data_IF_682501708094
#
_entry.id   IF_682501708094
#
_cell.length_a   1.000
_cell.length_b   1.000
_cell.length_c   1.000
_cell.angle_alpha   90.00
_cell.angle_beta   90.00
_cell.angle_gamma   90.00
#
_symmetry.space_group_name_H-M   'P 1'
#
loop_
_entity.id
_entity.type
_entity.pdbx_description
1 polymer ?
#
# COMPACT_ATOMS: atom_id res chain seq x y z
N UNK A 1 -11.81 19.39 13.73
CA UNK A 1 -12.87 18.96 13.09
C UNK A 1 -11.80 18.59 11.62
N UNK A 2 -12.50 17.28 11.09
CA UNK A 2 -12.03 16.92 9.69
C UNK A 2 -12.71 17.48 8.69
N UNK A 3 -12.76 17.79 7.75
CA UNK A 3 -13.49 18.47 7.15
C UNK A 3 -14.57 18.07 6.36
N UNK A 4 -15.87 18.19 6.24
CA UNK A 4 -16.71 17.18 5.36
C UNK A 4 -16.16 16.52 4.35
N UNK A 5 -16.68 15.41 4.00
CA UNK A 5 -16.35 14.62 2.74
C UNK A 5 -16.98 14.82 2.10
N UNK A 6 -16.63 15.50 1.00
CA UNK A 6 -18.14 15.89 -0.29
C UNK A 6 -17.34 14.87 -1.64
N UNK A 7 -16.35 13.97 -1.67
CA UNK A 7 -16.02 13.07 -2.77
C UNK A 7 -17.10 12.44 -3.36
N UNK A 8 -17.07 12.28 -5.02
CA UNK A 8 -17.67 11.57 -5.56
C UNK A 8 -17.21 10.02 -5.49
N UNK A 9 -17.88 9.30 -5.24
CA UNK A 9 -17.27 7.78 -5.50
C UNK A 9 -17.28 7.19 -6.53
N UNK A 10 -16.39 6.43 -7.12
CA UNK A 10 -16.22 5.65 -8.44
C UNK A 10 -17.26 4.22 -7.81
N UNK A 11 -17.98 3.93 -8.85
CA UNK A 11 -18.49 3.33 -8.83
C UNK A 11 -18.30 1.62 -9.22
N UNK A 12 -17.56 0.65 -8.32
CA UNK A 12 -16.96 -0.49 -9.38
C UNK A 12 -18.15 -1.69 -10.09
N UNK A 13 -18.79 -2.08 -9.52
CA UNK A 13 -20.17 -2.49 -10.02
C UNK A 13 -20.35 -2.45 -11.53
N UNK A 14 -19.57 -1.01 -12.11
CA UNK A 14 -20.47 -0.41 -13.53
C UNK A 14 -19.23 -0.42 -14.16
N UNK A 15 -17.80 -0.93 -13.68
CA UNK A 15 -16.66 -0.38 -14.63
C UNK A 15 -16.26 -2.17 -15.05
N UNK A 16 -16.38 -2.33 -16.72
CA UNK A 16 -15.39 -3.80 -16.95
C UNK A 16 -14.14 -3.60 -16.96
N UNK A 17 -13.52 -4.31 -15.78
CA UNK A 17 -12.48 -4.49 -15.83
C UNK A 17 -12.47 -5.83 -16.63
N UNK A 18 -11.73 -5.56 -17.50
CA UNK A 18 -11.51 -6.96 -18.52
C UNK A 18 -10.17 -7.62 -18.15
N UNK A 19 -10.38 -8.66 -17.46
CA UNK A 19 -9.87 -9.80 -17.21
C UNK A 19 -9.29 -11.03 -18.69
N UNK A 20 -8.16 -10.03 -19.48
CA UNK A 20 -7.74 -11.31 -19.84
C UNK A 20 -6.36 -11.13 -20.39
N UNK A 21 -5.25 -12.36 -20.04
CA UNK A 21 -3.97 -12.87 -21.10
C UNK A 21 -3.95 -13.94 -20.03
N UNK A 22 -4.18 -15.23 -21.22
CA UNK A 22 -3.62 -16.02 -21.12
C UNK A 22 -2.64 -17.07 -21.00
N UNK A 23 -1.41 -16.55 -20.77
CA UNK A 23 -0.16 -16.87 -20.48
C UNK A 23 0.31 -17.94 -19.69
N UNK A 24 1.45 -18.71 -20.00
CA UNK A 24 1.66 -19.49 -19.47
C UNK A 24 2.96 -19.00 -18.14
N UNK A 25 2.52 -18.65 -17.05
CA UNK A 25 3.11 -17.68 -15.63
C UNK A 25 4.24 -18.80 -15.39
N UNK A 26 4.40 -20.45 -15.72
CA UNK A 26 5.55 -21.28 -15.49
C UNK A 26 6.78 -20.97 -16.43
N UNK A 27 6.63 -20.19 -17.97
CA UNK A 27 7.76 -20.17 -18.91
C UNK A 27 8.29 -18.59 -18.80
N UNK A 28 7.63 -17.63 -17.73
CA UNK A 28 7.99 -16.29 -17.49
C UNK A 28 9.17 -16.31 -16.08
N UNK A 29 10.15 -15.39 -16.20
CA UNK A 29 10.76 -15.41 -15.44
C UNK A 29 10.68 -13.56 -14.74
N UNK A 30 10.88 -13.31 -13.54
CA UNK A 30 11.11 -12.24 -13.18
C UNK A 30 11.79 -11.81 -11.94
N UNK A 31 12.91 -10.60 -12.11
CA UNK A 31 13.80 -9.66 -10.92
C UNK A 31 12.90 -9.11 -10.40
N UNK A 32 13.23 -9.05 -8.89
CA UNK A 32 12.42 -8.35 -7.76
C UNK A 32 13.30 -8.04 -6.86
N UNK A 33 13.52 -6.98 -6.32
CA UNK A 33 14.13 -6.54 -4.71
C UNK A 33 13.11 -7.37 -3.72
N UNK A 34 13.84 -8.43 -2.80
CA UNK A 34 13.23 -9.02 -1.78
C UNK A 34 13.52 -8.16 -0.56
N UNK A 35 12.71 -7.79 -0.01
CA UNK A 35 12.64 -6.92 1.11
C UNK A 35 12.75 -7.54 2.49
N UNK A 36 12.54 -8.86 2.75
CA UNK A 36 13.19 -9.93 3.64
C UNK A 36 14.17 -10.43 3.66
N UNK A 37 14.55 -10.78 2.53
CA UNK A 37 16.58 -10.98 2.49
C UNK A 37 17.13 -9.83 2.39
N UNK A 38 16.51 -8.65 1.78
CA UNK A 38 17.50 -7.62 1.11
C UNK A 38 18.19 -7.61 -0.23
N UNK A 39 17.87 -8.85 -0.58
CA UNK A 39 18.63 -9.08 -2.07
C UNK A 39 17.37 -9.29 -3.49
N UNK A 40 18.41 -8.85 -4.66
CA UNK A 40 17.56 -8.87 -5.93
C UNK A 40 17.81 -10.34 -6.59
N UNK A 41 16.68 -10.98 -6.54
CA UNK A 41 16.49 -12.70 -7.31
C UNK A 41 16.15 -12.48 -8.85
N UNK A 42 15.59 -13.59 -9.43
CA UNK A 42 15.10 -13.92 -10.26
C UNK A 42 14.34 -15.23 -9.87
N UNK A 43 13.08 -14.93 -10.17
CA UNK A 43 12.18 -16.07 -10.21
C UNK A 43 11.53 -16.56 -10.92
N UNK A 44 11.53 -17.87 -11.27
CA UNK A 44 9.95 -18.40 -12.51
C UNK A 44 8.93 -17.26 -11.77
N UNK A 45 7.90 -17.22 -12.67
CA UNK A 45 6.66 -16.11 -12.49
C UNK A 45 5.74 -16.94 -11.94
N UNK A 46 5.14 -18.52 -11.19
CA UNK A 46 4.31 -18.91 -10.73
C UNK A 46 5.39 -19.43 -9.24
N UNK A 47 6.37 -19.33 -8.74
CA UNK A 47 6.81 -19.72 -7.82
C UNK A 47 7.00 -18.23 -6.84
N UNK A 48 7.36 -16.88 -8.06
CA UNK A 48 7.30 -15.45 -7.36
C UNK A 48 5.70 -15.47 -7.14
N UNK A 49 4.64 -15.31 -7.70
CA UNK A 49 3.85 -15.35 -7.34
C UNK A 49 2.40 -16.22 -6.23
N UNK A 50 3.61 -17.37 -5.90
CA UNK A 50 3.11 -18.07 -4.64
C UNK A 50 4.15 -17.47 -3.76
N UNK A 51 5.35 -17.17 -3.71
CA UNK A 51 5.68 -16.55 -2.58
C UNK A 51 5.56 -14.99 -2.05
N UNK A 52 5.08 -14.25 -3.22
CA UNK A 52 4.06 -12.88 -2.29
C UNK A 52 3.10 -13.06 -2.01
N UNK A 53 2.32 -13.98 -2.51
CA UNK A 53 1.10 -14.48 -1.75
C UNK A 53 0.96 -14.75 -0.57
N UNK A 54 1.80 -15.64 -0.50
CA UNK A 54 1.99 -16.15 1.12
C UNK A 54 2.81 -15.17 1.92
N UNK A 55 3.60 -13.98 1.32
CA UNK A 55 4.00 -13.22 1.83
C UNK A 55 2.84 -11.85 2.45
N UNK A 56 2.16 -11.45 1.74
CA UNK A 56 1.30 -10.74 1.75
C UNK A 56 -0.13 -11.04 2.68
N UNK A 57 -0.50 -12.40 2.09
CA UNK A 57 -2.02 -12.46 2.86
C UNK A 57 -1.83 -14.31 3.86
N UNK A 58 -1.05 -14.56 3.31
CA UNK A 58 -0.78 -16.20 3.49
C UNK A 58 -2.07 -16.98 3.13
N UNK A 59 -2.42 -18.22 3.83
CA UNK A 59 -2.81 -19.44 3.24
C UNK A 59 -4.48 -19.19 4.05
N UNK A 60 -4.24 -18.24 5.22
CA UNK A 60 -5.59 -18.57 6.23
C UNK A 60 -6.68 -17.78 5.50
N UNK A 61 -6.96 -17.09 4.69
CA UNK A 61 -7.43 -16.26 4.11
C UNK A 61 -8.42 -17.32 3.11
N UNK A 62 -9.83 -16.78 3.00
CA UNK A 62 -10.89 -17.17 2.01
C UNK A 62 -10.47 -17.30 0.26
N UNK A 63 -10.23 -18.76 -0.17
CA UNK A 63 -10.07 -19.00 -1.61
C UNK A 63 -9.76 -17.71 -2.54
N UNK A 64 -11.18 -17.43 -2.88
CA UNK A 64 -10.90 -15.78 -3.23
C UNK A 64 -10.47 -14.45 -3.18
N UNK A 65 -10.39 -14.69 -1.71
CA UNK A 65 -9.53 -13.43 -1.31
C UNK A 65 -7.81 -13.83 -2.12
N UNK A 66 -7.40 -14.78 -1.75
CA UNK A 66 -6.48 -14.86 -2.42
C UNK A 66 -6.29 -15.19 -3.80
N UNK A 67 -6.76 -15.87 -4.68
CA UNK A 67 -6.83 -15.79 -5.95
C UNK A 67 -7.35 -14.14 -6.42
N UNK A 68 -7.62 -13.13 -5.90
CA UNK A 68 -7.83 -11.73 -6.19
C UNK A 68 -6.44 -10.98 -5.43
N UNK A 69 -5.40 -11.35 -4.41
CA UNK A 69 -3.74 -11.24 -4.46
C UNK A 69 -3.23 -11.68 -5.39
N UNK A 70 -3.44 -12.92 -5.60
CA UNK A 70 -2.55 -13.85 -6.84
C UNK A 70 -2.90 -12.78 -8.53
N UNK A 71 -4.22 -12.09 -8.47
CA UNK A 71 -4.26 -11.56 -9.69
C UNK A 71 -3.43 -9.99 -9.75
N UNK A 72 -3.69 -9.31 -8.30
CA UNK A 72 -3.48 -8.14 -8.15
C UNK A 72 -1.79 -7.77 -8.21
N UNK A 73 -1.39 -9.08 -7.47
CA UNK A 73 0.04 -8.98 -7.42
C UNK A 73 1.13 -9.47 -9.10
N UNK A 74 0.36 -10.11 -9.72
CA UNK A 74 0.91 -10.46 -11.06
C UNK A 74 0.77 -9.41 -11.79
N UNK A 75 -0.23 -8.54 -12.05
CA UNK A 75 -0.71 -7.39 -13.17
C UNK A 75 0.22 -6.63 -12.43
N UNK A 76 0.83 -6.49 -11.09
CA UNK A 76 1.70 -5.37 -10.59
C UNK A 76 3.01 -5.67 -11.04
N UNK A 77 3.36 -6.81 -11.04
CA UNK A 77 4.73 -7.38 -11.33
C UNK A 77 4.92 -7.03 -12.75
N UNK A 78 4.23 -7.63 -13.61
CA UNK A 78 4.05 -7.74 -15.17
C UNK A 78 3.86 -6.31 -15.30
N UNK A 79 3.30 -4.65 -14.58
CA UNK A 79 3.21 -3.45 -14.95
C UNK A 79 4.68 -2.90 -15.11
N UNK A 80 5.75 -3.61 -13.59
CA UNK A 80 6.93 -2.61 -13.26
C UNK A 80 7.74 -3.31 -14.37
N UNK A 81 7.90 -4.55 -14.46
CA UNK A 81 8.87 -5.35 -15.70
C UNK A 81 8.47 -4.37 -16.81
N UNK A 82 7.20 -4.26 -17.51
CA UNK A 82 6.56 -3.64 -18.91
C UNK A 82 7.63 -1.98 -18.91
N UNK A 83 7.85 -1.83 -18.02
CA UNK A 83 8.26 -0.23 -17.75
C UNK A 83 9.98 -0.66 -17.34
N UNK A 84 10.51 -1.45 -17.47
CA UNK A 84 12.14 -1.58 -16.76
C UNK A 84 12.48 -1.73 -15.49
N UNK A 85 11.39 -1.71 -14.57
CA UNK A 85 11.18 -1.20 -13.00
C UNK A 85 11.72 -2.81 -12.48
N UNK A 86 12.37 -2.57 -11.21
CA UNK A 86 12.36 -4.02 -10.49
C UNK A 86 11.57 -3.42 -9.28
N UNK A 87 10.50 -4.51 -8.93
CA UNK A 87 9.83 -4.14 -8.03
C UNK A 87 10.39 -4.53 -6.65
N UNK A 88 9.66 -4.21 -5.38
CA UNK A 88 10.21 -4.09 -4.39
C UNK A 88 8.61 -5.17 -3.34
N UNK A 89 9.03 -6.53 -3.27
CA UNK A 89 8.05 -7.27 -2.75
C UNK A 89 9.13 -8.45 -1.52
N UNK A 90 7.69 -8.25 -0.63
CA UNK A 90 8.40 -9.61 0.22
C UNK A 90 8.08 -10.65 -0.23
N UNK A 91 8.97 -11.89 -0.03
CA UNK A 91 9.01 -13.45 -0.77
C UNK A 91 9.36 -14.24 0.68
N UNK A 92 8.15 -15.34 1.25
CA UNK A 92 8.06 -15.77 1.97
C UNK A 92 7.81 -17.80 1.19
N UNK A 93 8.69 -18.32 0.92
CA UNK A 93 8.68 -19.66 0.96
C UNK A 93 8.25 -20.43 1.68
N UNK A 94 7.47 -21.59 1.38
CA UNK A 94 7.14 -22.62 2.00
C UNK A 94 5.59 -22.11 2.06
N UNK A 95 5.30 -21.62 1.48
CA UNK A 95 3.66 -21.65 1.19
C UNK A 95 2.68 -22.93 1.05
N UNK A 96 1.66 -22.95 1.29
CA UNK A 96 0.51 -24.01 1.39
C UNK A 96 -0.10 -24.37 -0.16
N UNK A 97 -0.10 -25.95 0.05
CA UNK A 97 -1.14 -26.44 -1.22
C UNK A 97 -2.03 -25.32 -1.77
N UNK A 98 -2.88 -24.91 -0.28
CA UNK A 98 -3.65 -23.91 -0.90
C UNK A 98 -3.71 -22.62 -2.11
N UNK A 99 -2.58 -22.07 -0.95
CA UNK A 99 -1.96 -20.73 -2.24
C UNK A 99 -1.16 -21.57 -3.65
N UNK A 100 -0.91 -22.44 -3.55
CA UNK A 100 -0.54 -22.91 -4.79
C UNK A 100 -1.61 -23.30 -5.84
N UNK A 101 -2.74 -23.72 -5.61
CA UNK A 101 -3.51 -24.34 -6.23
C UNK A 101 -4.85 -23.16 -6.49
N UNK A 102 -4.39 -22.13 -5.35
CA UNK A 102 -5.71 -20.79 -5.82
C UNK A 102 -4.73 -19.89 -6.90
N UNK A 103 -3.42 -19.91 -6.86
CA UNK A 103 -2.53 -19.05 -7.68
C UNK A 103 -2.62 -20.06 -9.43
N UNK A 104 -2.34 -21.54 -9.55
CA UNK A 104 -3.02 -22.17 -10.48
C UNK A 104 -4.20 -21.50 -11.03
N UNK A 105 -5.21 -21.43 -10.43
CA UNK A 105 -6.56 -20.72 -10.90
C UNK A 105 -7.18 -19.77 -11.38
N UNK A 106 -5.99 -18.94 -11.33
CA UNK A 106 -5.89 -17.40 -12.14
C UNK A 106 -4.60 -17.65 -11.88
N UNK A 107 -4.01 -18.80 -12.95
CA UNK A 107 -2.79 -17.99 -13.55
C UNK A 107 -2.76 -17.43 -14.83
N UNK A 108 -1.40 -16.35 -15.24
CA UNK A 108 -1.66 -15.41 -15.99
C UNK A 108 -2.94 -14.49 -16.70
N UNK A 109 -4.01 -14.47 -15.07
CA UNK A 109 -4.70 -13.52 -15.39
C UNK A 109 -4.05 -12.19 -14.93
N UNK A 110 -4.87 -10.91 -15.26
CA UNK A 110 -3.91 -9.77 -15.04
C UNK A 110 -5.35 -8.39 -14.96
N UNK A 111 -4.97 -7.70 -14.58
CA UNK A 111 -6.17 -6.95 -14.42
C UNK A 111 -5.58 -5.47 -15.91
N UNK A 112 -6.44 -5.45 -16.69
CA UNK A 112 -6.56 -3.90 -17.57
C UNK A 112 -6.80 -3.01 -17.70
N UNK A 113 -6.57 -1.75 -18.42
CA UNK A 113 -7.46 -0.67 -18.50
C UNK A 113 -7.05 -0.28 -19.66
N UNK A 114 -8.65 -0.17 -20.60
CA UNK A 114 -8.32 0.08 -21.99
C UNK A 114 -6.88 -0.44 -23.08
N UNK A 115 -7.02 -1.92 -22.81
CA UNK A 115 -6.16 -3.04 -23.41
C UNK A 115 -4.77 -2.60 -22.94
N UNK A 116 -4.33 -1.94 -21.63
CA UNK A 116 -3.29 -1.64 -21.11
C UNK A 116 -3.48 -2.39 -20.12
N UNK A 117 -1.97 -3.02 -19.15
CA UNK A 117 -1.85 -3.76 -17.59
C UNK A 117 -1.82 -2.72 -17.02
N UNK A 118 -2.59 -2.55 -16.17
CA UNK A 118 -2.49 -1.33 -15.24
C UNK A 118 -1.33 -1.57 -13.84
N UNK A 119 -0.75 -0.23 -13.39
CA UNK A 119 -0.71 -0.53 -12.05
C UNK A 119 -1.04 -0.82 -10.60
N UNK A 120 -0.93 -2.18 -10.53
CA UNK A 120 -1.98 -2.22 -9.75
C UNK A 120 -1.92 -2.78 -8.03
N UNK A 121 -2.10 -1.26 -8.00
CA UNK A 121 -1.12 -0.98 -6.57
C UNK A 121 -2.53 -1.73 -5.41
N UNK A 122 -2.31 -2.18 -4.22
CA UNK A 122 -3.10 -3.22 -2.87
C UNK A 122 -2.53 -2.63 -1.53
N UNK A 123 -3.33 -2.45 -0.67
CA UNK A 123 -3.28 -2.23 0.92
C UNK A 123 -3.89 -3.18 1.36
N UNK A 124 -3.53 -3.05 3.07
CA UNK A 124 -4.54 -3.87 3.74
C UNK A 124 -5.58 -3.55 4.32
N UNK A 125 -5.80 -2.18 4.26
CA UNK A 125 -6.92 -1.69 4.68
C UNK A 125 -6.72 -0.21 4.07
N UNK A 126 -7.63 0.32 3.97
CA UNK A 126 -7.90 2.33 3.48
C UNK A 126 -8.29 2.89 4.66
N UNK A 127 -8.76 2.61 6.13
CA UNK A 127 -9.90 3.43 6.82
C UNK A 127 -11.50 3.48 6.09
N UNK A 128 -11.92 2.79 5.30
CA UNK A 128 -13.08 2.80 4.98
C UNK A 128 -12.90 4.09 3.45
N UNK A 129 -11.76 3.90 2.96
CA UNK A 129 -11.76 5.05 1.66
C UNK A 129 -10.70 4.96 1.01
N UNK A 130 -10.13 4.46 -0.37
CA UNK A 130 -9.14 4.77 -0.54
C UNK A 130 -8.73 6.67 -1.21
N UNK A 131 -7.72 6.79 -2.03
CA UNK A 131 -7.41 7.96 -2.16
C UNK A 131 -7.16 7.75 -3.67
N UNK A 132 -6.87 8.82 -4.39
CA UNK A 132 -6.09 9.14 -5.82
C UNK A 132 -4.98 8.89 -6.07
N UNK A 133 -4.06 8.42 -6.87
CA UNK A 133 -3.07 8.48 -7.24
C UNK A 133 -2.21 9.74 -7.47
N UNK A 134 -3.36 10.28 -8.14
CA UNK A 134 -2.64 12.07 -7.91
C UNK A 134 -2.11 12.81 -6.29
N UNK A 135 -3.15 12.48 -5.80
CA UNK A 135 -3.03 12.79 -4.17
C UNK A 135 -1.83 11.95 -3.62
N UNK A 136 -1.88 10.80 -3.69
CA UNK A 136 -0.16 10.38 -3.35
C UNK A 136 1.20 10.24 -4.13
N UNK A 137 0.85 10.34 -5.31
CA UNK A 137 2.23 10.39 -6.36
C UNK A 137 2.36 11.45 -7.05
N UNK A 138 0.95 12.13 -7.32
CA UNK A 138 1.21 13.34 -7.79
C UNK A 138 1.26 13.22 -9.85
N UNK A 139 0.51 11.66 -9.86
CA UNK A 139 0.43 11.09 -11.26
C UNK A 139 -0.95 10.75 -11.23
N UNK A 140 -1.96 11.40 -12.02
CA UNK A 140 -2.99 10.37 -12.19
C UNK A 140 -3.52 9.54 -12.97
N UNK A 141 -3.75 8.26 -12.44
CA UNK A 141 -4.22 7.14 -13.46
C UNK A 141 -5.49 7.02 -13.28
N UNK A 142 -6.33 6.86 -14.59
CA UNK A 142 -7.77 7.44 -14.41
C UNK A 142 -8.44 5.80 -14.35
N UNK A 143 -7.62 4.62 -13.72
CA UNK A 143 -8.23 3.26 -13.13
C UNK A 143 -7.93 3.33 -11.15
N UNK A 144 -6.86 4.71 -10.92
CA UNK A 144 -6.74 4.72 -9.42
C UNK A 144 -7.69 5.72 -9.03
N UNK A 145 -8.82 5.35 -8.86
CA UNK A 145 -9.58 6.79 -7.97
C UNK A 145 -9.82 6.19 -6.60
N UNK A 146 -10.63 7.02 -6.36
CA UNK A 146 -11.29 7.11 -4.64
C UNK A 146 -12.40 6.24 -4.57
N UNK A 147 -12.26 4.94 -4.27
CA UNK A 147 -13.36 4.32 -3.91
C UNK A 147 -13.80 4.30 -2.21
N UNK A 148 -14.98 3.95 -1.98
CA UNK A 148 -15.33 3.40 -0.81
C UNK A 148 -15.29 1.74 -0.23
N UNK A 149 -14.37 1.69 0.81
CA UNK A 149 -14.27 0.28 0.94
C UNK A 149 -14.90 -0.52 2.37
N UNK A 150 -16.07 -0.98 2.11
CA UNK A 150 -16.97 -0.98 2.49
C UNK A 150 -17.04 -2.11 4.18
N UNK A 151 -15.81 -2.76 3.98
CA UNK A 151 -15.54 -4.06 4.76
C UNK A 151 -14.30 -3.65 5.82
N UNK A 152 -13.80 -2.19 5.29
CA UNK A 152 -12.40 -1.77 6.44
C UNK A 152 -12.23 -2.30 8.23
N UNK A 153 -13.83 -1.86 7.87
CA UNK A 153 -14.32 -2.01 9.44
C UNK A 153 -14.23 -4.13 10.37
N UNK A 154 -13.89 -4.72 8.82
CA UNK A 154 -13.51 -5.83 9.73
C UNK A 154 -12.14 -6.28 9.49
N UNK A 155 -11.17 -5.26 9.47
CA UNK A 155 -9.77 -5.54 9.46
C UNK A 155 -9.61 -5.81 11.00
N UNK A 156 -8.71 -6.65 11.45
CA UNK A 156 -8.67 -6.44 12.96
C UNK A 156 -7.84 -5.85 13.43
N UNK A 157 -7.28 -4.61 12.49
CA UNK A 157 -6.59 -3.41 12.94
C UNK A 157 -7.42 -2.49 12.88
N UNK A 158 -8.72 -2.15 12.98
CA UNK A 158 -9.67 -1.27 12.44
C UNK A 158 -10.06 -0.67 13.97
N UNK A 159 -9.81 0.76 14.55
CA UNK A 159 -9.88 1.28 15.79
C UNK A 159 -9.05 0.91 16.56
N UNK A 160 -7.67 0.25 16.69
CA UNK A 160 -6.53 0.14 17.36
C UNK A 160 -6.43 1.41 18.01
N UNK A 161 -6.21 1.57 19.12
CA UNK A 161 -6.00 2.80 19.82
C UNK A 161 -3.90 2.72 20.77
N UNK A 162 -3.50 3.59 19.88
CA UNK A 162 -2.11 3.33 20.96
C UNK A 162 -1.16 5.01 21.81
N UNK A 163 -1.64 4.60 22.60
CA UNK A 163 -1.76 6.00 23.88
C UNK A 163 0.27 5.99 24.07
N UNK A 164 0.91 7.34 23.77
CA UNK A 164 2.23 7.49 23.77
C UNK A 164 2.37 8.45 25.46
N UNK A 165 3.07 8.91 26.62
CA UNK A 165 3.25 9.83 27.15
C UNK A 165 4.40 10.73 26.12
N UNK A 166 3.83 12.12 26.81
CA UNK A 166 4.70 13.34 26.57
C UNK A 166 6.16 12.64 26.08
N UNK A 167 7.03 12.12 27.11
CA UNK A 167 8.27 11.75 26.74
C UNK A 167 8.61 10.54 26.09
N UNK A 168 7.89 9.63 25.81
CA UNK A 168 7.71 8.72 24.56
C UNK A 168 7.45 9.55 23.21
N UNK A 169 6.67 10.61 23.09
CA UNK A 169 6.68 11.30 22.04
C UNK A 169 8.06 12.38 21.66
N UNK A 170 8.43 12.63 22.76
CA UNK A 170 9.83 13.69 22.59
C UNK A 170 10.83 12.79 22.30
N UNK A 171 10.99 11.47 22.89
CA UNK A 171 11.86 10.90 22.00
C UNK A 171 12.12 10.33 20.81
N UNK A 172 10.89 9.80 20.70
CA UNK A 172 10.41 9.67 18.99
C UNK A 172 10.47 10.52 18.05
N UNK A 173 10.25 11.73 18.10
CA UNK A 173 10.52 12.89 17.23
C UNK A 173 12.28 12.99 17.12
N UNK A 174 12.42 13.42 18.40
CA UNK A 174 13.88 13.85 18.44
C UNK A 174 15.12 13.19 18.18
N UNK A 175 14.96 11.75 18.40
CA UNK A 175 15.52 10.41 17.85
C UNK A 175 15.95 10.17 16.16
N UNK A 176 14.39 10.53 15.52
CA UNK A 176 14.29 9.93 14.54
C UNK A 176 14.37 11.35 13.16
N UNK A 177 14.02 12.48 13.88
CA UNK A 177 14.20 13.97 13.15
C UNK A 177 15.17 14.68 13.83
N UNK A 178 15.06 15.79 12.82
CA UNK A 178 15.84 17.33 13.77
C UNK A 178 15.19 17.81 14.59
N UNK A 179 13.77 17.87 14.38
CA UNK A 179 13.42 18.55 15.11
C UNK A 179 13.52 18.53 16.96
N UNK A 180 13.36 19.70 17.47
CA UNK A 180 13.11 19.71 18.84
C UNK A 180 11.85 20.40 19.42
N UNK A 181 11.44 19.68 20.44
CA UNK A 181 9.75 19.72 20.75
C UNK A 181 9.99 20.75 21.72
N UNK A 182 9.05 21.92 21.90
CA UNK A 182 9.18 22.96 23.22
C UNK A 182 8.53 21.96 24.17
N UNK A 183 8.43 22.89 25.28
CA UNK A 183 7.66 22.39 26.48
C UNK A 183 6.31 22.90 26.24
N UNK A 184 5.51 23.48 24.68
CA UNK A 184 4.04 23.68 24.72
C UNK A 184 3.81 22.62 23.99
N UNK A 185 3.36 21.16 24.53
CA UNK A 185 2.66 19.96 24.17
C UNK A 185 1.35 20.05 23.76
N UNK A 186 0.35 21.28 23.81
CA UNK A 186 -0.66 21.54 23.36
C UNK A 186 -0.61 21.75 22.20
N UNK A 187 0.86 22.46 21.60
CA UNK A 187 0.97 22.92 20.10
C UNK A 187 2.08 22.11 19.43
N UNK A 188 2.16 21.02 19.95
CA UNK A 188 2.98 19.76 19.43
C UNK A 188 2.63 19.29 17.60
N UNK A 189 1.19 18.98 17.45
CA UNK A 189 0.61 18.19 16.33
C UNK A 189 -0.34 19.37 15.57
N UNK A 190 -0.46 19.65 14.40
CA UNK A 190 -1.71 20.44 14.09
C UNK A 190 -1.79 19.83 12.73
N UNK A 191 -2.92 19.28 12.34
CA UNK A 191 -3.25 18.72 10.89
C UNK A 191 -3.70 19.90 10.28
N UNK A 192 -2.75 20.40 8.96
CA UNK A 192 -2.79 21.38 8.21
C UNK A 192 -3.94 21.57 6.92
N UNK A 193 -3.66 20.31 6.58
CA UNK A 193 -4.51 19.73 5.05
C UNK A 193 -4.18 18.22 5.19
N UNK A 194 -5.58 17.91 4.36
CA UNK A 194 -6.04 16.27 4.12
C UNK A 194 -6.09 16.41 2.82
N UNK A 195 -6.27 14.95 1.73
CA UNK A 195 -6.85 14.79 0.81
C UNK A 195 -8.31 14.48 0.91
N UNK A 196 -8.76 14.23 0.16
CA UNK A 196 -9.90 13.53 -0.88
C UNK A 196 -9.82 12.00 0.21
N UNK A 197 -10.84 11.85 1.51
CA UNK A 197 -10.48 10.81 2.09
C UNK A 197 -10.42 10.31 2.96
N UNK A 198 -10.13 11.93 3.59
CA UNK A 198 -9.53 12.34 4.94
C UNK A 198 -7.97 11.64 5.17
N UNK A 199 -7.23 11.15 4.21
CA UNK A 199 -5.70 11.05 4.59
C UNK A 199 -4.94 12.62 4.51
N UNK A 200 -3.98 12.64 5.53
CA UNK A 200 -3.68 13.39 5.73
C UNK A 200 -2.11 13.68 5.36
N UNK A 201 -2.58 14.84 4.14
CA UNK A 201 -1.38 15.48 3.08
C UNK A 201 -0.82 16.56 4.01
N UNK A 202 -0.70 17.06 5.05
CA UNK A 202 0.09 17.99 5.89
C UNK A 202 -0.11 17.86 7.35
N UNK A 203 0.64 18.01 7.89
CA UNK A 203 1.26 18.36 9.27
C UNK A 203 2.41 18.99 9.68
N UNK A 204 1.80 20.15 10.82
CA UNK A 204 2.98 20.82 11.34
C UNK A 204 3.44 19.84 12.72
N UNK A 205 4.54 19.70 13.27
CA UNK A 205 5.12 19.48 14.42
C UNK A 205 5.82 20.71 14.74
N UNK A 206 5.33 21.02 16.11
CA UNK A 206 5.73 21.91 16.63
C UNK A 206 6.81 23.17 16.20
N UNK A 207 5.48 23.98 15.31
CA UNK A 207 5.67 24.76 14.58
C UNK A 207 6.46 23.97 12.93
N UNK A 208 6.63 23.35 12.86
CA UNK A 208 7.86 22.62 11.34
C UNK A 208 6.80 21.94 10.97
N UNK A 209 7.30 21.78 9.34
CA UNK A 209 6.25 21.66 8.24
C UNK A 209 7.23 20.63 7.46
N UNK A 210 8.08 20.38 7.57
CA UNK A 210 9.24 19.70 6.96
C UNK A 210 10.36 19.15 7.85
N UNK A 211 10.68 18.20 8.25
CA UNK A 211 11.86 17.62 8.68
C UNK A 211 12.95 17.06 7.81
N UNK A 212 13.99 16.94 8.80
CA UNK A 212 15.02 15.38 8.19
C UNK A 212 14.45 14.19 8.88
N UNK A 213 13.96 13.57 7.52
CA UNK A 213 14.05 11.80 8.63
C UNK A 213 14.74 10.94 7.33
N UNK A 214 14.93 10.02 8.24
CA UNK A 214 15.63 9.04 7.49
C UNK A 214 17.14 9.58 6.07
N UNK A 215 17.68 10.65 6.91
CA UNK A 215 19.01 11.79 6.25
C UNK A 215 17.92 12.09 4.89
N UNK A 216 16.66 13.15 4.62
CA UNK A 216 16.26 13.23 3.78
C UNK A 216 15.50 14.04 4.23
N UNK A 217 15.26 15.69 3.59
CA UNK A 217 14.67 16.34 4.28
C UNK A 217 12.92 16.71 3.44
N UNK A 218 11.95 16.15 4.33
CA UNK A 218 10.44 15.95 3.28
C UNK A 218 9.81 16.82 4.07
N UNK A 219 8.58 17.02 3.58
CA UNK A 219 7.32 17.50 4.07
C UNK A 219 6.81 16.66 5.29
N UNK A 220 6.40 17.03 6.09
CA UNK A 220 5.27 16.07 7.34
C UNK A 220 4.07 15.97 6.79
N UNK A 221 3.85 14.79 6.52
CA UNK A 221 2.65 14.54 6.34
C UNK A 221 2.11 13.45 7.34
N UNK A 222 0.99 12.30 6.92
CA UNK A 222 -0.04 10.87 7.73
C UNK A 222 1.00 10.06 7.56
N UNK A 223 1.47 9.73 6.77
CA UNK A 223 2.66 8.50 6.31
C UNK A 223 3.75 9.12 7.47
N UNK A 224 4.53 10.06 7.56
CA UNK A 224 5.50 10.28 8.18
C UNK A 224 4.98 10.36 10.28
N UNK A 225 3.85 10.77 10.09
CA UNK A 225 3.36 9.95 11.54
C UNK A 225 3.31 9.02 11.89
N UNK A 226 2.81 7.88 10.68
CA UNK A 226 2.95 6.55 11.06
C UNK A 226 4.49 5.81 10.74
N UNK A 227 5.03 6.71 10.17
CA UNK A 227 6.22 5.97 10.49
C UNK A 227 7.26 6.51 11.89
N UNK A 228 6.74 7.15 12.21
CA UNK A 228 7.71 8.08 13.33
C UNK A 228 6.90 6.93 14.74
N UNK A 229 5.64 6.79 14.54
CA UNK A 229 4.53 6.49 15.48
C UNK A 229 4.57 4.16 15.35
N UNK A 230 5.10 3.88 14.10
CA UNK A 230 4.82 2.32 13.67
C UNK A 230 3.80 2.23 13.99
N UNK A 231 2.47 2.94 13.28
CA UNK A 231 1.08 2.81 13.37
C UNK A 231 0.59 2.98 12.15
#
# INVERSE_FOLDING_TARGET
>A
EMPEDKGEYYDIKNDPANFTDTRSVADEYYTVNDIISGNIVTLNGHELLCQIVNSEIGGEWGEEAIKAQAVAAYTWVRFNDSIGAIPTVGLKSGYSSKIERCVNAVEGQTVMYNGNIINAVYSASTAGYSTTSEDIWGVSYPYLKRVKSEFDDKDPNWGIETTYTKDEIKERIESQTDIKLSDDVKNWFKIDSAFSGKYISGVTIDGHTSCTYDGSEARITGITLCNLFDV
#
